data_IF_492495592425
#
_entry.id   IF_492495592425
#
_cell.length_a   1.000
_cell.length_b   1.000
_cell.length_c   1.000
_cell.angle_alpha   90.00
_cell.angle_beta   90.00
_cell.angle_gamma   90.00
#
_symmetry.space_group_name_H-M   'P 1'
#
loop_
_entity.id
_entity.type
_entity.pdbx_description
1 polymer ?
#
# COMPACT_ATOMS: atom_id res chain seq x y z
N UNK A 1 4.40 44.85 -21.58
CA UNK A 1 4.76 44.34 -20.62
C UNK A 1 4.55 43.19 -20.43
N UNK A 2 4.95 42.19 -20.71
CA UNK A 2 4.59 40.43 -20.98
C UNK A 2 5.34 39.71 -20.35
N UNK A 3 4.53 39.39 -19.41
CA UNK A 3 4.29 38.29 -18.41
C UNK A 3 4.71 37.00 -19.24
N UNK A 4 6.04 36.28 -19.44
CA UNK A 4 6.43 35.46 -20.23
C UNK A 4 6.13 34.52 -18.84
N UNK A 5 4.55 33.26 -18.86
CA UNK A 5 4.50 32.08 -18.29
C UNK A 5 5.64 30.84 -18.83
N UNK A 6 6.59 31.24 -17.59
CA UNK A 6 7.87 29.93 -17.75
C UNK A 6 7.44 28.84 -17.93
N UNK A 7 7.15 28.03 -19.20
CA UNK A 7 6.28 26.43 -19.24
C UNK A 7 7.70 25.67 -18.39
N UNK A 8 8.59 25.78 -18.11
CA UNK A 8 9.51 25.14 -17.20
C UNK A 8 8.55 24.46 -15.86
N UNK A 9 7.11 25.06 -15.57
CA UNK A 9 6.29 24.90 -14.15
C UNK A 9 5.77 23.17 -14.39
N UNK A 10 5.55 22.97 -15.88
CA UNK A 10 4.70 21.69 -16.17
C UNK A 10 5.42 20.72 -16.02
N UNK A 11 5.04 19.58 -14.30
CA UNK A 11 5.74 18.04 -14.78
C UNK A 11 6.76 18.20 -13.72
N UNK A 12 6.48 18.73 -12.30
CA UNK A 12 7.09 18.14 -11.08
C UNK A 12 5.87 16.87 -10.93
N UNK A 13 6.29 15.36 -11.89
CA UNK A 13 5.48 14.38 -11.24
C UNK A 13 5.50 14.37 -9.91
N UNK A 14 4.43 14.06 -9.64
CA UNK A 14 3.85 14.07 -7.91
C UNK A 14 4.64 12.47 -7.21
N UNK A 15 6.03 12.75 -6.84
CA UNK A 15 6.54 11.53 -6.55
C UNK A 15 6.22 11.28 -5.21
N UNK A 16 5.65 9.49 -5.89
CA UNK A 16 4.93 8.48 -4.44
C UNK A 16 5.61 7.02 -4.56
N UNK A 17 5.23 6.81 -3.50
CA UNK A 17 5.95 4.93 -3.03
C UNK A 17 4.76 4.23 -3.06
N UNK A 18 5.15 3.17 -3.96
CA UNK A 18 4.15 2.52 -4.10
C UNK A 18 3.88 1.20 -3.03
N UNK A 19 3.37 1.08 -2.73
CA UNK A 19 2.72 0.23 -1.32
C UNK A 19 2.12 -1.31 -1.87
N UNK A 20 2.09 -2.19 -1.11
CA UNK A 20 1.31 -3.35 -1.45
C UNK A 20 0.88 -3.61 0.28
N UNK A 21 0.07 -3.70 0.01
CA UNK A 21 -1.08 -4.58 1.26
C UNK A 21 -1.83 -5.90 1.21
N UNK A 22 -1.48 -7.08 1.56
CA UNK A 22 -2.56 -8.02 1.44
C UNK A 22 -3.76 -7.45 2.25
N UNK A 23 -4.54 -8.48 1.77
CA UNK A 23 -6.12 -7.82 1.45
C UNK A 23 -7.02 -9.14 1.70
N UNK A 24 -7.92 -9.33 2.58
CA UNK A 24 -9.28 -10.76 2.22
C UNK A 24 -9.82 -10.20 1.39
N UNK A 25 -10.98 -11.23 1.04
CA UNK A 25 -12.14 -10.99 -0.13
C UNK A 25 -12.99 -9.82 0.68
N UNK A 26 -13.44 -9.73 2.04
CA UNK A 26 -14.23 -9.39 2.80
C UNK A 26 -13.85 -7.50 2.76
N UNK A 27 -12.29 -7.62 2.94
CA UNK A 27 -11.89 -6.23 3.42
C UNK A 27 -11.76 -5.53 1.85
N UNK A 28 -11.67 -6.42 0.84
CA UNK A 28 -11.60 -5.76 -0.32
C UNK A 28 -13.14 -4.97 -0.46
N UNK A 29 -13.91 -5.81 -0.63
CA UNK A 29 -15.10 -5.39 -0.71
C UNK A 29 -15.42 -4.13 -0.37
N UNK A 30 -15.20 -4.05 1.34
CA UNK A 30 -15.17 -2.65 1.64
C UNK A 30 -14.39 -1.67 1.07
N UNK A 31 -13.39 -2.02 0.77
CA UNK A 31 -12.75 -0.98 0.08
C UNK A 31 -13.29 -0.59 -0.96
N UNK A 32 -14.04 -1.42 -2.13
CA UNK A 32 -14.55 -1.23 -3.49
C UNK A 32 -16.03 -0.16 -3.04
N UNK A 33 -16.44 -0.44 -2.20
CA UNK A 33 -18.13 -0.01 -1.64
C UNK A 33 -17.32 1.57 -0.70
N UNK A 34 -16.15 1.61 -0.60
CA UNK A 34 -15.94 2.92 -0.67
C UNK A 34 -15.19 4.16 -1.86
N UNK A 35 -15.44 3.30 -2.95
CA UNK A 35 -14.59 4.00 -3.92
C UNK A 35 -13.51 4.05 -4.25
N UNK A 36 -12.86 2.90 -3.41
CA UNK A 36 -11.29 2.95 -3.75
C UNK A 36 -10.70 4.26 -2.66
N UNK A 37 -11.26 4.89 -2.00
CA UNK A 37 -11.18 5.81 -1.42
C UNK A 37 -10.31 5.84 0.27
N UNK A 38 -11.00 4.92 0.73
CA UNK A 38 -10.57 4.74 2.21
C UNK A 38 -10.89 2.55 2.13
N UNK A 39 -9.63 2.53 3.19
CA UNK A 39 -9.36 1.37 4.40
C UNK A 39 -10.68 1.19 5.56
N UNK A 40 -11.58 0.11 5.54
CA UNK A 40 -12.61 -0.06 6.51
C UNK A 40 -11.23 0.27 8.08
N UNK A 41 -11.97 0.26 9.58
CA UNK A 41 -11.53 -0.17 9.97
C UNK A 41 -10.73 -1.37 10.72
N UNK A 42 -9.88 -1.47 11.44
CA UNK A 42 -9.59 -2.47 11.18
C UNK A 42 -10.05 -3.61 12.16
N UNK A 43 -10.06 -5.10 11.67
CA UNK A 43 -10.54 -6.09 11.95
C UNK A 43 -9.71 -6.55 13.49
N UNK A 44 -10.64 -7.22 14.41
CA UNK A 44 -9.92 -7.53 15.58
C UNK A 44 -9.12 -8.74 15.13
N UNK A 45 -7.83 -8.80 15.46
CA UNK A 45 -6.95 -9.35 15.36
C UNK A 45 -5.77 -8.93 14.41
N UNK A 46 -6.01 -7.36 13.93
CA UNK A 46 -4.75 -6.94 12.82
C UNK A 46 -4.75 -5.82 13.59
N UNK A 47 -3.57 -6.23 14.10
CA UNK A 47 -2.39 -5.42 15.29
C UNK A 47 -2.49 -4.15 14.41
N UNK A 48 -1.74 -3.93 13.74
CA UNK A 48 -0.91 -2.86 13.06
C UNK A 48 -1.21 -2.76 11.40
N UNK A 49 -1.52 -1.33 10.65
CA UNK A 49 -1.17 -1.29 9.18
C UNK A 49 -0.24 -1.17 8.73
N UNK A 50 0.02 -2.57 8.18
CA UNK A 50 1.68 -2.51 7.55
C UNK A 50 1.65 -2.80 6.02
N UNK A 51 1.68 -1.65 5.64
CA UNK A 51 1.74 -1.73 4.00
C UNK A 51 3.56 -2.56 3.33
N UNK A 52 3.58 -2.59 2.24
CA UNK A 52 4.87 -3.51 2.22
C UNK A 52 5.38 -2.53 1.03
N UNK A 53 6.43 -2.38 0.89
CA UNK A 53 7.03 -1.79 -0.32
C UNK A 53 7.81 -2.89 -1.53
N UNK A 54 7.50 -4.34 -1.10
CA UNK A 54 7.40 -5.27 -2.14
C UNK A 54 6.62 -6.27 -2.17
N UNK A 55 6.09 -6.32 -3.46
CA UNK A 55 4.92 -6.78 -3.97
C UNK A 55 4.97 -8.30 -3.61
N UNK A 56 6.28 -8.81 -3.79
CA UNK A 56 6.37 -10.57 -3.92
C UNK A 56 6.17 -11.04 -2.11
N UNK A 57 6.97 -10.05 -1.17
CA UNK A 57 6.64 -9.99 -0.02
C UNK A 57 5.40 -10.21 0.49
N UNK A 58 4.65 -9.25 -0.28
CA UNK A 58 3.24 -8.91 -0.03
C UNK A 58 2.16 -9.72 -0.54
N UNK A 59 2.74 -10.50 -1.67
CA UNK A 59 2.05 -12.22 -1.74
C UNK A 59 2.41 -13.19 -1.14
N UNK A 60 3.20 -13.49 -0.36
CA UNK A 60 3.45 -14.51 0.68
C UNK A 60 2.95 -14.52 1.82
N UNK A 61 2.81 -12.93 2.15
CA UNK A 61 1.72 -12.76 3.54
C UNK A 61 0.59 -13.08 3.09
N UNK A 62 -0.21 -12.77 1.79
CA UNK A 62 -1.27 -12.95 1.53
C UNK A 62 -1.58 -14.23 1.61
N UNK A 63 -0.79 -15.48 1.03
CA UNK A 63 -0.74 -16.42 1.03
C UNK A 63 -0.67 -17.17 2.34
N UNK A 64 0.51 -16.90 3.30
CA UNK A 64 0.41 -17.70 4.35
C UNK A 64 -0.80 -17.10 5.14
N UNK A 65 -1.54 -16.12 5.64
CA UNK A 65 -2.30 -15.76 6.23
C UNK A 65 -3.85 -15.50 5.72
N UNK A 66 -3.89 -15.41 4.62
CA UNK A 66 -5.65 -15.29 4.21
C UNK A 66 -5.87 -16.66 3.17
N UNK A 67 -5.22 -17.25 2.80
CA UNK A 67 -5.28 -18.32 2.28
C UNK A 67 -5.91 -19.33 3.33
N UNK A 68 -5.23 -19.33 4.49
CA UNK A 68 -5.53 -20.15 5.32
C UNK A 68 -6.96 -19.91 6.09
N UNK A 69 -7.16 -18.42 6.16
CA UNK A 69 -8.69 -18.38 6.78
C UNK A 69 -9.93 -18.42 5.54
N UNK A 70 -9.52 -17.90 4.57
CA UNK A 70 -10.57 -17.44 3.49
C UNK A 70 -10.54 -18.60 2.15
N UNK A 71 -9.64 -19.02 1.69
CA UNK A 71 -9.42 -20.03 1.06
C UNK A 71 -8.68 -19.15 -0.29
N UNK A 72 -8.54 -17.58 -0.44
CA UNK A 72 -8.10 -16.60 -1.43
C UNK A 72 -7.61 -15.34 -0.31
N UNK A 73 -6.42 -15.15 -0.75
CA UNK A 73 -5.63 -14.03 -0.79
C UNK A 73 -5.67 -12.77 -1.69
N UNK A 74 -5.50 -11.92 -1.55
CA UNK A 74 -5.61 -10.56 -2.73
C UNK A 74 -4.38 -9.65 -1.89
N UNK A 75 -3.66 -8.95 -2.74
CA UNK A 75 -2.78 -7.95 -3.07
C UNK A 75 -3.15 -6.71 -3.56
N UNK A 76 -3.13 -5.29 -2.52
CA UNK A 76 -3.97 -4.62 -3.35
C UNK A 76 -1.94 -3.72 -3.68
N UNK A 77 -2.56 -2.89 -5.19
CA UNK A 77 -1.18 -1.79 -4.86
C UNK A 77 -1.60 -0.92 -4.92
N UNK A 78 -1.07 0.42 -4.32
CA UNK A 78 -1.76 1.45 -4.20
C UNK A 78 -0.41 2.57 -3.90
N UNK A 79 -0.56 3.87 -4.49
CA UNK A 79 0.30 4.77 -4.50
C UNK A 79 0.67 6.15 -3.43
N UNK A 80 0.90 6.50 -2.78
CA UNK A 80 1.16 7.41 -1.41
C UNK A 80 2.32 8.53 -1.71
N UNK A 81 1.92 9.54 -1.68
CA UNK A 81 2.92 10.73 -2.20
C UNK A 81 4.13 10.59 -0.86
N UNK A 82 5.30 10.84 -1.86
CA UNK A 82 6.39 10.65 -1.27
C UNK A 82 6.66 11.61 0.52
N UNK A 83 6.36 13.01 -0.03
CA UNK A 83 6.36 14.04 1.54
C UNK A 83 5.60 13.39 2.97
N UNK A 84 4.34 12.42 2.47
CA UNK A 84 3.67 11.53 3.16
C UNK A 84 4.66 10.96 3.98
N UNK A 85 4.87 9.85 3.29
CA UNK A 85 5.73 8.93 3.67
C UNK A 85 7.29 9.02 4.12
N UNK A 86 8.01 10.26 4.37
CA UNK A 86 8.90 10.54 4.31
C UNK A 86 9.45 10.68 5.84
N UNK A 87 8.07 11.11 6.65
CA UNK A 87 7.33 11.02 7.99
C UNK A 87 7.61 10.03 8.79
N UNK A 88 7.73 8.56 8.02
CA UNK A 88 7.24 6.74 8.50
C UNK A 88 8.69 6.77 8.60
N UNK A 89 9.36 6.26 9.27
CA UNK A 89 10.66 5.17 9.16
C UNK A 89 10.29 4.16 8.20
N UNK A 90 11.36 3.48 7.53
CA UNK A 90 10.55 2.48 6.70
C UNK A 90 11.57 1.32 7.58
N UNK A 91 10.62 0.27 8.28
CA UNK A 91 11.02 -0.67 8.85
C UNK A 91 11.11 -2.07 7.99
N UNK A 92 12.54 -2.53 7.63
CA UNK A 92 12.78 -4.07 7.29
C UNK A 92 11.85 -5.17 8.20
N UNK A 93 11.03 -5.68 7.27
CA UNK A 93 10.55 -6.77 7.64
C UNK A 93 10.48 -8.19 6.95
N UNK A 94 10.78 -9.47 7.64
CA UNK A 94 11.79 -10.55 7.08
C UNK A 94 13.53 -10.42 7.15
N UNK A 95 13.94 -10.57 7.95
CA UNK A 95 14.94 -11.02 8.26
C UNK A 95 15.44 -11.90 7.16
N UNK A 96 16.68 -11.84 6.62
CA UNK A 96 17.20 -12.55 5.56
C UNK A 96 17.23 -14.18 6.68
N UNK A 97 16.05 -14.71 5.56
CA UNK A 97 15.92 -16.51 6.08
C UNK A 97 17.08 -17.16 5.57
N UNK A 98 17.90 -17.79 5.94
CA UNK A 98 19.16 -18.41 5.38
C UNK A 98 18.63 -19.84 6.14
N UNK A 99 18.03 -20.61 4.73
CA UNK A 99 17.75 -21.98 4.74
C UNK A 99 17.77 -22.20 3.32
#
# INVERSE_FOLDING_TARGET
MDIYINKNNLSMAIETVTLYRPTGPKELELVRQSGFKRWPPRLPGQPIFYPVTNEAYAKQIATQWNIKDSGIGYVTRFEVRKPFMDRYQIQQVGGSDPH
#
